data_IF_702238817283
#
_entry.id   IF_702238817283
#
_cell.length_a   1.000
_cell.length_b   1.000
_cell.length_c   1.000
_cell.angle_alpha   90.00
_cell.angle_beta   90.00
_cell.angle_gamma   90.00
#
_symmetry.space_group_name_H-M   'P 1'
#
loop_
_entity.id
_entity.type
_entity.pdbx_description
1 polymer ?
#
# COMPACT_ATOMS: atom_id res chain seq x y z
N UNK A 1 2.14 16.56 -6.85
CA UNK A 1 1.03 16.18 -6.63
C UNK A 1 0.41 15.93 -5.06
N UNK A 2 -0.72 16.56 -4.36
CA UNK A 2 -1.31 15.81 -3.14
C UNK A 2 -1.49 14.54 -3.09
N UNK A 3 -1.24 13.70 -4.00
CA UNK A 3 -1.78 12.24 -4.21
C UNK A 3 -3.25 12.02 -3.86
N UNK A 4 -3.81 11.07 -3.59
CA UNK A 4 -5.16 10.92 -2.66
C UNK A 4 -5.05 9.56 -1.49
N UNK A 5 -5.82 9.59 -0.34
CA UNK A 5 -5.82 8.90 0.59
C UNK A 5 -7.24 8.18 0.96
N UNK A 6 -8.00 8.35 -0.05
CA UNK A 6 -9.51 7.27 -0.17
C UNK A 6 -9.22 6.61 -1.43
N UNK A 7 -9.95 5.23 -1.13
CA UNK A 7 -10.65 4.48 -2.71
C UNK A 7 -11.92 4.81 -2.94
N UNK A 8 -12.05 5.74 -4.58
CA UNK A 8 -13.20 6.11 -4.65
C UNK A 8 -13.29 5.86 -6.65
N UNK A 9 -14.17 5.89 -6.92
CA UNK A 9 -14.30 5.26 -8.72
C UNK A 9 -13.71 6.70 -9.12
N UNK A 10 -14.28 7.68 -8.97
CA UNK A 10 -14.14 9.37 -9.39
C UNK A 10 -13.15 9.90 -9.37
N UNK A 11 -12.04 9.28 -8.70
CA UNK A 11 -11.00 10.69 -8.67
C UNK A 11 -10.38 10.37 -10.29
N UNK A 12 -10.15 11.39 -10.17
CA UNK A 12 -9.25 11.69 -11.71
C UNK A 12 -7.78 11.12 -12.06
N UNK A 13 -7.78 10.85 -12.86
CA UNK A 13 -6.26 10.34 -13.24
C UNK A 13 -5.59 11.22 -13.22
N UNK A 14 -3.86 11.26 -12.73
CA UNK A 14 -3.19 12.31 -13.02
C UNK A 14 -2.31 11.86 -13.81
N UNK A 15 -2.30 10.90 -14.81
CA UNK A 15 -1.58 10.44 -16.30
C UNK A 15 -2.28 9.41 -16.99
N UNK A 16 -2.16 9.15 -17.80
CA UNK A 16 -2.95 8.16 -19.08
C UNK A 16 -1.66 7.81 -19.90
N UNK A 17 -1.42 6.22 -19.85
CA UNK A 17 -0.38 5.50 -20.35
C UNK A 17 -1.19 4.26 -21.28
N UNK A 18 -0.17 3.96 -22.35
CA UNK A 18 -0.78 2.81 -23.10
C UNK A 18 -0.28 1.46 -22.19
N UNK A 19 -0.54 0.51 -22.66
CA UNK A 19 0.07 -0.98 -21.78
C UNK A 19 1.39 -0.98 -22.34
N UNK A 20 2.44 -1.69 -21.52
CA UNK A 20 3.57 -1.37 -22.05
C UNK A 20 4.58 -0.50 -21.17
N UNK A 21 4.13 0.45 -21.29
CA UNK A 21 4.81 2.03 -21.20
C UNK A 21 5.11 1.87 -19.47
N UNK A 22 6.73 2.24 -19.44
CA UNK A 22 7.04 2.25 -17.84
C UNK A 22 6.71 3.70 -17.20
N UNK A 23 6.11 3.39 -16.41
CA UNK A 23 5.58 4.17 -15.30
C UNK A 23 6.39 4.57 -14.15
N UNK A 24 7.09 5.43 -13.87
CA UNK A 24 7.47 5.96 -12.64
C UNK A 24 6.80 6.82 -11.38
N UNK A 25 6.47 6.21 -10.42
CA UNK A 25 5.84 7.29 -9.33
C UNK A 25 6.72 7.29 -8.06
N UNK A 26 6.92 8.63 -7.84
CA UNK A 26 7.13 9.22 -6.26
C UNK A 26 5.94 9.43 -5.00
N UNK A 27 6.22 8.84 -4.14
CA UNK A 27 5.50 8.29 -3.02
C UNK A 27 6.14 8.77 -1.50
N UNK A 28 5.17 9.28 -1.03
CA UNK A 28 5.41 9.83 0.43
C UNK A 28 5.38 7.94 1.43
N UNK A 29 5.63 8.19 2.28
CA UNK A 29 5.66 7.39 3.65
C UNK A 29 4.30 7.54 4.31
N UNK A 30 3.48 6.27 4.43
CA UNK A 30 2.27 6.04 5.24
C UNK A 30 1.86 7.07 6.10
N UNK A 31 2.48 7.90 6.92
CA UNK A 31 2.57 9.66 7.57
C UNK A 31 2.22 10.77 6.52
N UNK A 32 2.23 10.38 5.64
CA UNK A 32 2.13 11.69 4.63
C UNK A 32 3.35 13.26 4.98
N UNK A 33 4.81 12.19 5.19
CA UNK A 33 6.00 13.07 5.72
C UNK A 33 5.67 13.70 6.77
N UNK A 34 4.77 13.11 8.01
CA UNK A 34 4.71 14.06 9.68
C UNK A 34 6.19 13.39 10.21
N UNK A 35 6.45 11.79 9.97
CA UNK A 35 7.72 11.42 10.66
C UNK A 35 9.11 11.47 10.04
N UNK A 36 9.49 13.15 10.24
CA UNK A 36 10.68 13.08 10.23
C UNK A 36 11.81 12.88 10.89
N UNK A 37 12.98 12.53 10.38
CA UNK A 37 14.34 12.49 11.16
C UNK A 37 14.29 13.38 12.60
N UNK A 38 14.43 12.63 13.59
CA UNK A 38 14.41 13.40 14.86
C UNK A 38 13.60 13.38 15.53
N UNK A 39 12.19 13.36 14.85
CA UNK A 39 10.90 13.07 15.38
C UNK A 39 10.52 12.20 16.42
N UNK A 40 10.46 12.56 18.08
CA UNK A 40 9.56 11.95 19.21
C UNK A 40 8.20 11.35 19.40
N UNK A 41 8.36 10.58 20.21
CA UNK A 41 6.99 9.98 20.63
C UNK A 41 6.27 11.71 21.05
N UNK A 42 6.71 12.59 21.93
CA UNK A 42 6.03 13.76 22.49
C UNK A 42 5.78 14.60 20.92
N UNK A 43 6.13 14.33 19.84
CA UNK A 43 5.59 15.06 19.01
C UNK A 43 4.36 14.56 18.14
N UNK A 44 3.79 13.05 18.86
CA UNK A 44 2.77 12.24 17.73
C UNK A 44 1.32 13.16 18.28
N UNK A 45 1.30 13.84 19.92
CA UNK A 45 -0.31 14.33 19.88
C UNK A 45 -0.41 15.72 18.50
N UNK A 46 1.02 16.07 17.65
CA UNK A 46 0.37 16.93 16.93
C UNK A 46 -0.47 16.40 15.45
N UNK A 47 0.29 15.54 15.10
CA UNK A 47 -0.15 14.54 13.86
C UNK A 47 -1.81 14.70 13.52
N UNK A 48 -1.66 14.72 12.13
CA UNK A 48 -2.75 14.69 11.73
C UNK A 48 -2.67 13.18 11.64
N UNK A 49 -4.42 12.46 12.48
CA UNK A 49 -4.61 10.82 12.24
C UNK A 49 -4.82 10.18 11.51
N UNK A 50 -6.05 11.11 10.14
CA UNK A 50 -6.17 10.28 9.57
C UNK A 50 -5.94 10.58 8.22
N UNK A 51 -4.66 11.00 7.84
CA UNK A 51 -4.02 11.04 6.65
C UNK A 51 -3.38 9.50 5.73
N UNK A 52 -3.41 9.09 6.53
CA UNK A 52 -2.71 7.39 6.05
C UNK A 52 -3.67 6.84 5.38
N UNK A 53 -3.59 6.10 4.27
CA UNK A 53 -1.70 6.26 3.27
C UNK A 53 -2.11 6.80 2.05
N UNK A 54 -1.38 8.48 1.89
CA UNK A 54 -1.23 9.13 1.02
C UNK A 54 -0.31 8.17 -0.49
N UNK A 55 -1.61 8.01 -1.51
CA UNK A 55 -1.13 7.13 -2.32
C UNK A 55 -0.99 8.39 -3.79
N UNK A 56 0.58 7.91 -4.03
CA UNK A 56 0.33 8.57 -6.02
C UNK A 56 -0.45 7.93 -6.89
N UNK A 57 -1.00 8.82 -7.74
CA UNK A 57 -2.49 7.99 -8.49
C UNK A 57 -3.38 8.62 -8.74
N UNK A 58 -4.39 8.61 -9.34
CA UNK A 58 -4.32 7.13 -10.48
C UNK A 58 -3.69 7.27 -11.80
N UNK A 59 -3.19 6.31 -12.46
CA UNK A 59 -2.62 6.06 -13.58
C UNK A 59 -3.50 5.43 -14.42
N UNK A 60 -4.60 6.09 -15.24
CA UNK A 60 -5.30 5.03 -16.13
C UNK A 60 -4.60 4.94 -17.74
N UNK A 61 -5.14 3.06 -17.32
CA UNK A 61 -4.19 2.33 -18.54
C UNK A 61 -5.28 2.43 -19.71
N UNK A 62 -5.00 3.03 -20.55
CA UNK A 62 -6.08 2.76 -22.12
C UNK A 62 -6.37 1.40 -22.76
N UNK A 63 -7.23 1.59 -22.74
CA UNK A 63 -8.04 0.17 -22.86
C UNK A 63 -8.58 -0.87 -21.97
N UNK A 64 -7.92 -0.83 -20.54
CA UNK A 64 -8.32 -1.55 -19.69
C UNK A 64 -10.02 -1.33 -19.29
N UNK A 65 -10.66 -2.22 -19.33
CA UNK A 65 -12.04 -2.31 -19.27
C UNK A 65 -12.75 -3.09 -17.91
N UNK A 66 -14.03 -3.00 -17.30
CA UNK A 66 -14.46 -4.34 -16.13
C UNK A 66 -14.30 -5.52 -16.80
N UNK A 67 -13.93 -6.14 -16.03
CA UNK A 67 -13.68 -7.94 -16.41
C UNK A 67 -12.69 -7.88 -17.19
N UNK A 68 -11.47 -7.67 -17.70
CA UNK A 68 -10.51 -7.98 -17.51
C UNK A 68 -9.28 -7.96 -16.73
N UNK A 69 -8.57 -8.86 -16.73
CA UNK A 69 -7.47 -8.88 -15.49
C UNK A 69 -5.75 -7.80 -15.90
N UNK A 70 -5.81 -7.05 -15.03
CA UNK A 70 -4.44 -5.99 -15.00
C UNK A 70 -3.52 -6.70 -14.13
N UNK A 71 -2.41 -7.30 -15.01
CA UNK A 71 -1.34 -7.19 -14.22
C UNK A 71 -0.15 -5.81 -14.70
N UNK A 72 0.17 -6.10 -13.57
CA UNK A 72 1.45 -4.78 -13.02
C UNK A 72 2.74 -5.76 -12.34
N UNK A 73 3.59 -5.22 -13.22
CA UNK A 73 5.34 -5.51 -13.16
C UNK A 73 5.81 -4.62 -12.21
N UNK A 74 6.06 -4.90 -11.34
CA UNK A 74 7.16 -4.25 -10.58
C UNK A 74 8.38 -4.07 -11.32
N UNK A 75 8.95 -3.24 -12.15
CA UNK A 75 10.63 -2.93 -12.38
C UNK A 75 11.54 -3.02 -11.47
N UNK A 76 11.18 -1.70 -10.30
CA UNK A 76 11.76 -1.05 -9.76
C UNK A 76 11.39 -0.71 -8.78
N UNK A 77 11.96 -0.88 -7.21
CA UNK A 77 11.57 -0.17 -6.15
C UNK A 77 12.60 0.38 -5.65
N UNK A 78 12.64 1.53 -5.53
CA UNK A 78 13.93 2.81 -4.80
C UNK A 78 13.62 3.07 -3.61
N UNK A 79 13.91 2.79 -2.24
CA UNK A 79 13.70 3.49 -0.83
C UNK A 79 14.33 5.09 -1.17
N UNK A 80 13.97 5.64 -0.20
CA UNK A 80 14.62 7.02 0.47
C UNK A 80 15.33 6.10 1.38
N UNK A 81 16.46 7.03 1.93
CA UNK A 81 17.63 6.88 2.50
C UNK A 81 17.36 7.01 4.37
N UNK A 82 16.09 7.42 4.21
CA UNK A 82 15.44 7.19 5.96
C UNK A 82 14.03 7.14 6.16
N UNK A 83 14.13 6.04 6.81
CA UNK A 83 12.40 5.27 7.35
C UNK A 83 12.84 5.53 8.90
N UNK A 84 11.37 4.55 8.87
CA UNK A 84 10.48 4.70 10.91
C UNK A 84 10.19 3.68 10.90
N UNK A 85 9.68 3.14 11.83
CA UNK A 85 8.59 2.18 12.39
C UNK A 85 8.39 2.80 13.76
N UNK A 86 6.91 2.32 14.16
CA UNK A 86 6.35 2.65 15.40
C UNK A 86 5.66 2.13 15.73
N UNK A 87 5.81 1.36 17.62
CA UNK A 87 4.71 1.24 18.34
C UNK A 87 3.41 2.33 18.62
N UNK A 88 2.24 1.96 18.01
CA UNK A 88 1.21 2.64 18.63
C UNK A 88 0.35 1.66 19.61
N UNK A 89 0.33 2.13 20.61
CA UNK A 89 -0.39 1.64 22.38
C UNK A 89 -2.27 1.50 21.95
N UNK A 90 -2.65 -0.04 22.11
CA UNK A 90 -3.39 -0.31 21.71
C UNK A 90 -3.61 -0.76 20.18
N UNK A 91 -3.42 -0.70 19.26
CA UNK A 91 -3.06 -1.36 18.00
C UNK A 91 -1.94 -1.62 17.45
N UNK A 92 -2.21 -3.18 16.68
CA UNK A 92 -1.45 -4.12 16.41
C UNK A 92 -1.66 -5.43 16.51
N UNK A 93 -1.06 -6.39 16.29
CA UNK A 93 -0.97 -8.00 16.95
C UNK A 93 -0.92 -7.80 18.61
N UNK A 94 0.55 -7.30 18.93
CA UNK A 94 0.71 -7.40 20.22
C UNK A 94 0.74 -5.90 20.99
N UNK A 95 -0.60 -5.38 20.96
CA UNK A 95 -0.68 -4.42 21.31
C UNK A 95 -1.18 -4.36 22.90
N UNK A 96 -1.00 -5.62 23.91
CA UNK A 96 -1.67 -5.91 24.96
C UNK A 96 -0.25 -6.25 25.81
N UNK A 97 0.72 -6.07 24.75
CA UNK A 97 2.22 -6.38 25.74
C UNK A 97 3.34 -5.21 25.03
N UNK A 98 3.20 -4.35 24.33
CA UNK A 98 3.77 -3.26 24.10
C UNK A 98 2.51 -2.08 24.26
N UNK A 99 2.69 -1.80 25.18
CA UNK A 99 1.48 -0.77 25.81
C UNK A 99 2.06 0.68 25.83
N UNK A 100 3.22 0.99 25.42
CA UNK A 100 4.03 2.42 25.20
C UNK A 100 4.25 2.50 24.00
N UNK A 101 4.67 3.95 23.92
CA UNK A 101 4.73 4.49 22.27
C UNK A 101 6.33 4.42 22.21
N UNK A 102 6.61 4.55 21.09
CA UNK A 102 7.88 3.71 20.47
C UNK A 102 8.18 4.22 19.43
N UNK A 103 9.09 4.76 18.85
CA UNK A 103 10.14 5.26 17.51
C UNK A 103 11.57 5.02 17.35
N UNK A 104 11.38 3.74 15.81
CA UNK A 104 12.72 3.51 16.05
C UNK A 104 13.04 4.73 14.57
N UNK A 105 14.00 5.16 14.76
CA UNK A 105 14.37 5.74 13.12
C UNK A 105 15.49 4.99 12.47
N UNK A 106 15.73 4.61 11.23
CA UNK A 106 15.85 3.89 10.15
C UNK A 106 17.12 4.77 9.47
N UNK A 107 18.41 4.88 9.16
CA UNK A 107 19.18 4.92 7.90
C UNK A 107 19.74 3.81 6.88
N UNK A 108 18.89 3.88 5.53
CA UNK A 108 19.37 3.24 4.89
C UNK A 108 20.74 3.98 3.53
N UNK A 109 21.83 2.53 3.54
CA UNK A 109 22.40 2.63 2.40
C UNK A 109 23.39 1.45 2.44
N UNK A 110 23.87 1.37 1.10
CA UNK A 110 24.31 0.11 0.82
C UNK A 110 23.71 -1.33 0.74
N UNK A 111 22.39 -1.19 0.17
CA UNK A 111 21.18 -2.43 1.02
C UNK A 111 21.55 -2.67 2.09
N UNK A 112 21.25 -1.61 2.95
CA UNK A 112 20.97 -2.46 4.86
C UNK A 112 20.36 -0.88 5.18
N UNK A 113 19.20 -1.38 6.05
CA UNK A 113 18.70 -0.69 7.03
C UNK A 113 19.43 -0.82 8.25
N UNK A 114 19.75 0.33 9.36
CA UNK A 114 20.49 0.49 10.73
C UNK A 114 19.84 1.58 11.18
N UNK A 115 20.28 1.46 12.88
CA UNK A 115 19.34 2.14 13.96
C UNK A 115 20.61 2.52 14.95
N UNK A 116 20.37 3.43 15.29
CA UNK A 116 20.95 3.67 16.35
C UNK A 116 20.04 3.48 17.63
N UNK A 117 19.06 3.75 17.35
CA UNK A 117 18.20 2.95 18.45
C UNK A 117 18.20 1.48 18.77
N UNK A 118 18.46 0.38 17.93
CA UNK A 118 18.64 -0.90 17.65
C UNK A 118 20.04 -1.08 17.42
N UNK A 119 20.95 -0.99 18.04
CA UNK A 119 22.52 -1.30 17.86
C UNK A 119 22.70 -2.51 17.60
N UNK A 120 23.72 -3.09 17.22
CA UNK A 120 24.16 -3.99 16.59
C UNK A 120 22.92 -4.78 15.57
N UNK A 121 22.08 -4.76 15.10
CA UNK A 121 21.12 -4.97 13.99
C UNK A 121 21.01 -4.13 12.82
N UNK A 122 21.33 -5.01 11.97
CA UNK A 122 21.09 -4.26 10.40
C UNK A 122 20.19 -5.18 9.40
N UNK A 123 18.84 -4.64 8.67
CA UNK A 123 18.34 -5.40 7.85
C UNK A 123 18.39 -5.39 6.67
N UNK A 124 18.34 -6.43 5.72
CA UNK A 124 18.54 -6.21 4.24
C UNK A 124 17.85 -5.66 3.56
N UNK A 125 18.15 -5.11 2.67
CA UNK A 125 16.96 -4.05 1.57
C UNK A 125 15.85 -5.23 1.03
N UNK A 126 14.61 -5.35 1.44
CA UNK A 126 13.78 -6.03 1.05
C UNK A 126 12.31 -4.64 0.11
N UNK A 127 12.69 -4.05 -0.52
CA UNK A 127 11.82 -3.00 -0.62
C UNK A 127 10.41 -3.54 -1.37
N UNK A 128 9.25 -3.02 -0.88
CA UNK A 128 8.22 -3.18 -1.58
C UNK A 128 7.07 -2.05 -1.21
N UNK A 129 5.97 -1.97 -1.56
CA UNK A 129 4.82 -1.30 -1.55
C UNK A 129 3.51 -1.73 -0.92
N UNK A 130 3.45 -1.42 0.44
CA UNK A 130 2.22 -1.58 0.99
C UNK A 130 1.22 -1.53 0.67
N UNK A 131 0.78 -0.75 0.36
CA UNK A 131 -0.56 -0.61 -0.04
C UNK A 131 -0.09 -0.06 -1.94
N UNK A 132 -0.90 -1.18 -2.48
CA UNK A 132 -1.05 -0.77 -4.00
C UNK A 132 -2.17 -1.18 -4.49
N UNK A 133 -2.99 -0.74 -5.62
CA UNK A 133 -4.48 -1.23 -6.03
C UNK A 133 -4.86 -0.37 -6.97
N UNK A 134 -6.03 -0.80 -7.62
CA UNK A 134 -7.01 0.02 -8.41
C UNK A 134 -7.96 0.53 -7.79
N UNK A 135 -9.00 1.42 -8.87
CA UNK A 135 -10.05 2.27 -8.17
C UNK A 135 -11.31 1.00 -7.98
N UNK A 136 -12.00 0.66 -6.82
CA UNK A 136 -13.35 0.27 -6.85
C UNK A 136 -13.99 0.84 -8.31
N UNK A 137 -15.46 -0.37 -8.82
CA UNK A 137 -16.37 0.13 -9.19
C UNK A 137 -17.49 0.42 -7.87
N UNK A 138 -18.62 1.22 -8.40
CA UNK A 138 -19.18 2.23 -7.80
C UNK A 138 -19.99 0.94 -6.43
N UNK A 139 -20.36 0.04 -7.58
CA UNK A 139 -20.96 -1.18 -6.53
C UNK A 139 -20.30 -1.84 -5.44
N UNK A 140 -19.06 -2.09 -5.76
CA UNK A 140 -17.93 -2.38 -4.90
C UNK A 140 -17.63 -1.25 -3.74
N UNK A 141 -17.59 -0.08 -4.13
CA UNK A 141 -17.75 0.92 -2.90
C UNK A 141 -18.88 1.10 -2.11
N UNK A 142 -20.03 1.00 -2.85
CA UNK A 142 -21.34 0.79 -1.79
C UNK A 142 -21.17 -0.78 -1.15
N UNK A 143 -20.97 -1.88 -1.44
CA UNK A 143 -20.91 -3.05 -0.60
C UNK A 143 -20.24 -3.07 0.21
N UNK A 144 -18.97 -2.07 -0.01
CA UNK A 144 -17.40 -2.26 0.99
C UNK A 144 -17.98 -1.48 2.19
N UNK A 145 -18.66 -0.46 1.84
CA UNK A 145 -19.20 0.66 2.90
C UNK A 145 -19.78 -0.21 3.72
N UNK A 146 -21.39 -1.12 3.06
CA UNK A 146 -22.26 -1.38 3.81
C UNK A 146 -21.83 -2.76 4.86
N UNK A 147 -20.75 -3.45 4.13
CA UNK A 147 -20.22 -4.47 5.21
C UNK A 147 -19.28 -4.19 6.44
N UNK A 148 -18.57 -2.89 6.01
CA UNK A 148 -17.16 -2.23 6.90
C UNK A 148 -18.70 -1.86 8.00
N UNK A 149 -19.50 -1.13 7.71
CA UNK A 149 -20.43 -0.27 8.56
C UNK A 149 -21.30 -0.91 9.37
N UNK A 150 -21.43 -2.34 9.01
CA UNK A 150 -22.06 -4.01 9.91
C UNK A 150 -21.29 -4.25 10.62
N UNK A 151 -19.90 -4.42 10.22
CA UNK A 151 -18.73 -5.22 11.17
C UNK A 151 -19.01 -3.70 12.66
N UNK A 152 -18.53 -2.75 12.21
CA UNK A 152 -18.74 -1.62 13.47
C UNK A 152 -20.50 -1.57 14.24
N UNK A 153 -21.35 -1.88 13.26
CA UNK A 153 -22.36 -1.66 14.28
C UNK A 153 -22.66 -3.46 15.38
N UNK A 154 -21.79 -4.13 15.07
CA UNK A 154 -21.27 -5.46 15.92
C UNK A 154 -20.45 -4.97 16.96
N UNK A 155 -19.57 -4.13 16.78
CA UNK A 155 -18.46 -3.85 18.04
C UNK A 155 -17.07 -4.54 17.66
N UNK A 156 -17.38 -4.88 16.05
CA UNK A 156 -16.01 -4.83 15.53
C UNK A 156 -15.35 -3.51 14.98
N UNK A 157 -14.45 -3.44 14.17
CA UNK A 157 -13.01 -2.39 14.07
C UNK A 157 -13.13 -2.31 12.58
N UNK A 158 -13.89 -1.46 12.29
CA UNK A 158 -13.54 -1.43 10.69
C UNK A 158 -13.50 0.86 10.89
N UNK A 159 -12.65 1.06 9.60
CA UNK A 159 -12.75 3.07 9.72
C UNK A 159 -13.85 3.38 7.77
N UNK A 160 -14.83 3.52 8.59
CA UNK A 160 -15.83 3.98 7.69
C UNK A 160 -15.18 5.57 6.95
N UNK A 161 -16.01 5.48 5.66
CA UNK A 161 -15.90 7.08 4.89
C UNK A 161 -15.53 8.14 6.17
N UNK A 162 -14.53 9.24 6.33
CA UNK A 162 -14.66 9.74 6.64
C UNK A 162 -13.73 11.83 6.63
N UNK A 163 -14.50 12.76 6.77
CA UNK A 163 -13.63 13.83 5.74
C UNK A 163 -12.53 14.58 6.51
N UNK A 164 -12.32 13.98 7.68
CA UNK A 164 -10.82 14.56 8.28
C UNK A 164 -9.74 13.78 7.86
N UNK A 165 -8.99 14.48 7.32
CA UNK A 165 -7.39 14.47 6.29
C UNK A 165 -7.63 13.91 5.46
N UNK A 166 -9.29 14.40 4.39
CA UNK A 166 -9.27 13.02 3.15
C UNK A 166 -8.88 14.16 2.29
N UNK A 167 -7.71 13.18 1.39
CA UNK A 167 -7.63 14.01 0.54
C UNK A 167 -8.13 12.87 -0.98
N UNK A 168 -8.55 13.50 -2.05
CA UNK A 168 -9.28 15.05 -1.86
C UNK A 168 -10.26 14.82 -0.84
N UNK A 169 -11.29 16.20 -0.56
CA UNK A 169 -11.95 16.89 -0.39
C UNK A 169 -13.37 16.20 -1.03
N UNK A 170 -14.64 16.89 -0.08
CA UNK A 170 -16.06 16.86 -0.56
C UNK A 170 -16.57 15.17 -1.13
N UNK A 171 -17.21 15.44 -1.84
CA UNK A 171 -18.17 13.83 -2.36
C UNK A 171 -17.38 12.72 -2.09
N UNK A 172 -16.05 12.93 -2.81
CA UNK A 172 -14.71 11.86 -3.02
C UNK A 172 -14.25 11.28 -1.67
N UNK A 173 -14.37 12.55 -0.51
CA UNK A 173 -13.39 12.43 1.02
C UNK A 173 -14.89 11.99 1.74
N UNK A 174 -16.28 12.24 1.30
CA UNK A 174 -17.18 11.78 2.22
C UNK A 174 -17.67 10.49 2.35
N UNK A 175 -17.21 10.10 0.63
CA UNK A 175 -17.90 8.54 0.57
C UNK A 175 -16.74 7.78 -0.30
N UNK A 176 -15.48 8.09 0.07
CA UNK A 176 -14.52 7.53 -0.21
C UNK A 176 -13.85 6.30 0.94
N UNK A 177 -13.51 5.07 0.99
CA UNK A 177 -13.04 4.37 1.26
C UNK A 177 -11.63 4.82 2.21
N UNK A 178 -11.64 4.37 3.47
CA UNK A 178 -10.10 4.58 3.59
C UNK A 178 -9.53 3.46 3.41
N UNK A 179 -8.02 3.76 3.43
CA UNK A 179 -6.87 2.81 2.57
C UNK A 179 -6.27 1.98 3.24
N UNK A 180 -6.76 1.82 4.83
CA UNK A 180 -5.96 1.14 5.68
C UNK A 180 -6.57 -0.27 5.39
N UNK A 181 -7.84 -0.75 5.34
CA UNK A 181 -7.71 -2.38 5.14
C UNK A 181 -7.46 -3.03 3.69
N UNK A 182 -6.75 -4.18 2.98
CA UNK A 182 -7.25 -4.61 1.43
C UNK A 182 -8.24 -5.25 1.69
N UNK A 183 -8.69 -5.12 0.49
CA UNK A 183 -9.87 -5.42 -0.52
C UNK A 183 -9.63 -6.27 -1.67
N UNK A 184 -10.63 -6.54 -2.11
CA UNK A 184 -10.44 -6.81 -3.79
C UNK A 184 -9.74 -6.17 -4.95
N UNK A 185 -9.71 -4.76 -4.70
CA UNK A 185 -9.15 -4.31 -5.57
C UNK A 185 -7.56 -4.02 -4.90
N UNK A 186 -7.04 -4.96 -4.38
CA UNK A 186 -5.41 -5.09 -3.61
C UNK A 186 -5.40 -4.08 -2.19
N UNK A 187 -4.93 -2.89 -2.38
CA UNK A 187 -4.98 -2.19 -1.75
C UNK A 187 -3.68 -2.33 -0.47
N UNK A 188 -3.83 -2.14 0.43
CA UNK A 188 -2.92 -2.39 1.69
C UNK A 188 -3.17 -3.90 2.26
N UNK A 189 -2.33 -4.61 1.36
CA UNK A 189 -2.47 -5.90 1.49
C UNK A 189 -0.94 -6.16 2.64
N UNK A 190 0.40 -5.35 2.21
CA UNK A 190 1.59 -5.84 3.24
C UNK A 190 2.18 -6.99 3.18
N UNK A 191 2.50 -7.19 2.03
CA UNK A 191 3.03 -8.45 1.20
C UNK A 191 4.47 -8.07 0.86
N UNK A 192 5.22 -8.63 1.68
CA UNK A 192 6.54 -8.63 1.83
C UNK A 192 7.25 -8.97 0.34
N UNK A 193 6.39 -9.82 -0.22
CA UNK A 193 6.92 -10.76 -1.43
C UNK A 193 6.64 -9.64 -2.25
N UNK A 194 5.76 -8.33 -3.05
CA UNK A 194 5.93 -7.79 -3.41
C UNK A 194 6.79 -7.03 -4.12
N UNK A 195 8.03 -7.45 -4.36
CA UNK A 195 9.23 -6.58 -4.48
C UNK A 195 9.68 -6.43 -6.18
N UNK A 196 10.82 -6.00 -6.01
CA UNK A 196 11.42 -5.82 -8.09
C UNK A 196 11.09 -7.24 -8.40
N UNK A 197 10.33 -7.23 -9.56
CA UNK A 197 10.71 -8.50 -10.05
C UNK A 197 9.20 -8.99 -10.19
N UNK A 198 8.54 -8.76 -9.20
CA UNK A 198 7.11 -9.38 -8.70
C UNK A 198 6.24 -9.13 -9.92
N UNK A 199 4.64 -9.85 -9.60
CA UNK A 199 3.69 -9.38 -10.76
C UNK A 199 2.56 -9.71 -9.77
N UNK A 200 2.05 -8.61 -9.88
CA UNK A 200 0.06 -8.43 -9.43
C UNK A 200 -0.88 -8.29 -10.43
N UNK A 201 -1.90 -9.42 -9.99
CA UNK A 201 -2.70 -9.41 -11.10
C UNK A 201 -4.02 -8.87 -10.27
N UNK A 202 -4.92 -8.08 -11.06
CA UNK A 202 -6.03 -7.80 -10.15
C UNK A 202 -7.34 -7.53 -11.05
N UNK A 203 -8.30 -7.92 -10.75
CA UNK A 203 -9.34 -7.76 -11.37
C UNK A 203 -9.97 -6.28 -12.02
N UNK A 204 -10.12 -6.03 -13.28
CA UNK A 204 -10.13 -4.25 -13.65
C UNK A 204 -11.45 -3.95 -13.19
N UNK A 205 -11.87 -2.84 -12.40
CA UNK A 205 -13.74 -2.58 -11.90
C UNK A 205 -14.18 -1.35 -12.40
N UNK A 206 -13.57 -0.46 -13.42
CA UNK A 206 -13.50 0.56 -13.54
C UNK A 206 -12.64 0.77 -15.14
N UNK A 207 -13.31 1.53 -16.16
CA UNK A 207 -12.43 2.03 -17.16
C UNK A 207 -11.00 2.54 -16.71
N UNK A 208 -10.03 1.87 -17.58
CA UNK A 208 -8.57 2.60 -16.80
C UNK A 208 -7.84 2.16 -15.77
N UNK A 209 -8.54 1.09 -14.73
CA UNK A 209 -8.39 0.35 -13.92
C UNK A 209 -8.45 1.32 -12.75
N UNK A 210 -7.74 2.84 -12.67
CA UNK A 210 -7.01 3.86 -12.28
C UNK A 210 -5.93 3.14 -11.32
N UNK A 211 -4.74 2.94 -11.20
CA UNK A 211 -3.80 2.20 -10.67
C UNK A 211 -3.63 3.90 -9.36
N UNK A 212 -2.95 2.93 -8.23
CA UNK A 212 -2.30 4.03 -7.21
C UNK A 212 -1.31 3.06 -6.70
N UNK A 213 -0.18 3.86 -6.35
CA UNK A 213 0.77 2.63 -4.67
C UNK A 213 1.34 4.07 -4.22
N UNK A 214 1.49 3.58 -2.73
CA UNK A 214 2.19 4.60 -1.56
C UNK A 214 2.34 3.66 -0.70
N UNK A 215 2.76 3.89 0.32
CA UNK A 215 3.34 3.14 1.80
C UNK A 215 4.42 2.34 1.28
N UNK A 216 5.53 2.92 1.59
CA UNK A 216 7.21 2.26 1.25
C UNK A 216 7.40 1.69 2.11
N UNK A 217 7.40 0.46 2.12
CA UNK A 217 8.50 -0.30 3.00
C UNK A 217 9.49 -0.74 2.79
N UNK A 218 10.74 -0.40 3.46
CA UNK A 218 12.09 -0.92 3.01
C UNK A 218 12.33 -2.34 3.40
N UNK A 219 11.84 -2.84 4.29
CA UNK A 219 11.46 -4.21 4.91
C UNK A 219 10.58 -4.24 5.57
N UNK A 220 9.81 -5.55 6.11
CA UNK A 220 9.15 -6.08 6.96
C UNK A 220 9.33 -7.31 6.82
N UNK A 221 8.36 -7.94 8.29
CA UNK A 221 8.13 -8.91 8.63
C UNK A 221 6.95 -9.66 8.54
N UNK A 222 6.72 -11.12 8.05
CA UNK A 222 5.45 -11.54 7.97
C UNK A 222 4.03 -11.04 8.96
N UNK A 223 2.81 -10.99 8.12
CA UNK A 223 1.68 -10.12 9.14
C UNK A 223 2.54 -8.61 10.23
N UNK A 224 3.25 -7.95 9.45
CA UNK A 224 3.25 -6.59 10.14
C UNK A 224 2.58 -6.33 11.44
N UNK A 225 3.31 -7.39 12.14
CA UNK A 225 2.32 -7.03 13.64
C UNK A 225 2.54 -5.83 14.64
N UNK A 226 3.43 -5.16 14.27
CA UNK A 226 3.51 -3.81 14.98
C UNK A 226 2.85 -2.62 14.55
N UNK A 227 1.98 -2.87 13.32
CA UNK A 227 1.36 -2.23 12.62
C UNK A 227 1.93 -1.23 11.57
N UNK A 228 3.24 -1.57 11.93
CA UNK A 228 4.21 -0.15 10.44
C UNK A 228 5.52 -1.24 10.29
N UNK A 229 6.09 -1.43 9.08
CA UNK A 229 7.54 -2.10 8.73
C UNK A 229 8.37 -0.69 8.93
N UNK A 230 9.36 -0.70 8.19
CA UNK A 230 10.53 0.10 8.30
C UNK A 230 9.34 0.96 6.93
N UNK A 231 9.04 1.93 7.55
CA UNK A 231 8.24 2.94 6.90
C UNK A 231 8.86 3.80 5.69
N UNK A 232 8.96 4.42 4.44
CA UNK A 232 9.77 4.91 3.90
C UNK A 232 8.55 5.88 2.52
N UNK A 233 9.36 6.80 2.32
CA UNK A 233 8.88 6.95 0.92
C UNK A 233 9.96 6.23 0.04
N UNK A 234 9.00 6.27 -1.29
CA UNK A 234 9.53 5.54 -2.18
C UNK A 234 9.76 6.00 -3.48
N UNK A 235 10.73 5.59 -4.36
CA UNK A 235 10.32 5.70 -5.79
C UNK A 235 9.91 4.33 -6.77
N UNK A 236 8.78 4.08 -7.25
CA UNK A 236 8.03 2.79 -7.84
C UNK A 236 8.31 3.19 -9.31
N UNK A 237 8.59 1.77 -10.14
CA UNK A 237 8.53 1.70 -11.74
C UNK A 237 7.89 0.25 -11.82
N UNK A 238 6.88 0.84 -12.46
CA UNK A 238 5.99 -0.38 -13.09
C UNK A 238 5.34 -0.18 -14.27
N UNK A 239 5.30 -1.48 -14.68
CA UNK A 239 4.83 -1.85 -16.15
C UNK A 239 2.77 -2.62 -16.31
N UNK A 240 2.13 -2.17 -17.26
CA UNK A 240 0.92 -2.50 -17.57
C UNK A 240 0.88 -3.66 -18.47
N UNK A 241 0.58 -4.99 -18.23
CA UNK A 241 0.17 -5.62 -19.05
C UNK A 241 -1.60 -6.28 -19.14
N UNK A 242 -2.02 -5.90 -20.37
CA UNK A 242 -4.06 -6.20 -20.25
C UNK A 242 -4.12 -7.44 -21.16
N UNK A 243 -4.53 -8.13 -19.92
CA UNK A 243 -5.30 -9.54 -20.39
C UNK A 243 -6.78 -9.57 -20.40
N UNK A 244 -6.98 -9.59 -21.50
CA UNK A 244 -8.74 -8.59 -21.87
C UNK A 244 -9.61 -9.82 -21.26
N UNK A 245 -10.80 -9.40 -20.78
CA UNK A 245 -11.78 -10.85 -20.41
C UNK A 245 -11.84 -11.93 -19.72
N UNK A 246 -10.03 -11.95 -19.42
CA UNK A 246 -9.56 -12.56 -18.23
C UNK A 246 -10.37 -12.96 -16.76
N UNK A 247 -10.09 -11.86 -16.39
CA UNK A 247 -11.49 -12.05 -14.78
C UNK A 247 -12.49 -12.54 -15.13
N UNK A 248 -13.46 -11.97 -15.96
CA UNK A 248 -14.19 -12.58 -15.88
C UNK A 248 -14.64 -14.06 -16.72
N UNK A 249 -13.83 -14.49 -17.49
CA UNK A 249 -13.60 -15.60 -17.95
C UNK A 249 -13.12 -17.38 -17.17
N UNK A 250 -12.49 -16.19 -16.13
CA UNK A 250 -11.91 -17.26 -14.94
C UNK A 250 -12.48 -16.69 -13.39
N UNK A 251 -13.61 -15.61 -13.44
CA UNK A 251 -14.24 -15.72 -12.11
C UNK A 251 -13.41 -15.26 -11.29
N UNK A 252 -12.32 -14.28 -11.70
CA UNK A 252 -11.86 -13.64 -10.31
C UNK A 252 -11.20 -12.70 -9.81
N UNK A 253 -12.02 -12.78 -8.60
CA UNK A 253 -12.26 -11.70 -7.74
C UNK A 253 -11.58 -11.11 -6.78
N UNK A 254 -10.62 -11.87 -6.66
CA UNK A 254 -9.50 -11.26 -5.63
C UNK A 254 -8.24 -11.34 -6.27
N UNK A 255 -6.83 -10.25 -6.03
CA UNK A 255 -5.74 -10.27 -6.75
C UNK A 255 -4.92 -11.05 -6.35
N UNK A 256 -4.26 -11.55 -7.45
CA UNK A 256 -3.07 -12.78 -7.12
C UNK A 256 -1.74 -12.13 -7.60
N UNK A 257 -0.72 -12.44 -6.32
CA UNK A 257 0.65 -11.94 -6.63
C UNK A 257 1.62 -13.18 -7.10
N UNK A 258 2.22 -12.99 -8.14
CA UNK A 258 3.55 -14.06 -8.33
C UNK A 258 4.95 -13.09 -8.33
N UNK A 259 5.80 -14.19 -7.88
CA UNK A 259 7.33 -13.66 -8.04
C UNK A 259 8.03 -14.96 -8.38
N UNK A 260 8.45 -14.55 -9.53
CA UNK A 260 9.59 -15.76 -10.17
C UNK A 260 10.86 -14.88 -9.62
N UNK A 261 11.01 -16.62 -8.76
CA UNK A 261 12.42 -16.28 -8.25
C UNK A 261 12.50 -15.47 -6.56
N UNK A 262 13.65 -15.50 -5.65
CA UNK A 262 13.66 -14.90 -4.44
C UNK A 262 12.97 -13.23 -4.16
N UNK A 263 12.31 -13.22 -3.54
CA UNK A 263 12.39 -11.77 -3.00
C UNK A 263 12.94 -10.89 -2.45
N UNK A 264 13.74 -11.58 -1.57
CA UNK A 264 15.17 -10.69 -1.31
C UNK A 264 16.47 -12.20 -1.35
N UNK A 265 17.73 -11.69 -0.63
CA UNK A 265 18.57 -12.52 -1.62
C UNK A 265 18.47 -14.05 -0.37
N UNK A 266 18.90 -15.21 -1.57
CA UNK A 266 18.21 -16.17 -1.22
C UNK A 266 18.29 -17.13 -0.08
N UNK A 267 19.72 -16.37 1.07
CA UNK A 267 19.86 -16.61 2.27
C UNK A 267 18.33 -16.59 3.06
N UNK A 268 18.24 -15.62 3.16
CA UNK A 268 16.91 -14.42 3.91
C UNK A 268 15.60 -14.92 3.12
N UNK A 269 15.41 -15.25 2.45
CA UNK A 269 14.12 -15.55 1.61
C UNK A 269 13.65 -17.51 1.66
N UNK A 270 12.04 -17.30 1.70
CA UNK A 270 11.73 -19.12 1.19
C UNK A 270 10.19 -18.44 1.18
N UNK A 271 9.41 -18.96 0.14
CA UNK A 271 10.09 -19.80 -1.28
C UNK A 271 10.63 -19.35 -2.11
N UNK A 272 11.26 -20.23 -3.31
CA UNK A 272 11.55 -19.52 -4.06
C UNK A 272 10.91 -19.05 -5.05
N UNK A 273 9.83 -19.58 -5.12
CA UNK A 273 9.07 -19.49 -6.56
C UNK A 273 7.69 -19.12 -5.23
N UNK A 274 7.22 -17.68 -5.71
CA UNK A 274 5.60 -17.60 -4.75
C UNK A 274 4.59 -17.46 -5.70
N UNK A 275 3.49 -17.81 -5.20
CA UNK A 275 2.57 -17.60 -6.04
C UNK A 275 1.39 -17.67 -4.37
N UNK A 276 0.63 -16.33 -4.78
CA UNK A 276 -0.55 -15.97 -3.55
C UNK A 276 -1.97 -15.63 -4.19
N UNK A 277 -3.24 -15.86 -3.61
CA UNK A 277 -4.26 -15.44 -4.11
C UNK A 277 -4.56 -14.75 -2.93
#
# INVERSE_FOLDING_TARGET
GKGHNRWHPDIPPILEVDPGEDVVLETRDASDGQMQPNITVDDFPGFAGKVGHPLTGPVYIKGAEPGDLLEIEYVDIIPQAYGWTRNRPGAGFLRDLFTEPYVVHWEMSDGWATSKDLSGVRIPNGSFMGTAGIAPSRAQLDAWTAREADLVKRGGVAFPPDLEDAVPQGVIGEEGLRTVPPRENCGNVDAKQLTKGSRLLIPVNVSGGLYSAGDGHYAQGDSECCITAIEMGATVAVKFHLHKGEAARHNITFPRFAHPGYFIAPEWAAPRNFIAT
#
